data_IF_217949822484
#
_entry.id   IF_217949822484
#
_cell.length_a   1.000
_cell.length_b   1.000
_cell.length_c   1.000
_cell.angle_alpha   90.00
_cell.angle_beta   90.00
_cell.angle_gamma   90.00
#
_symmetry.space_group_name_H-M   'P 1'
#
loop_
_entity.id
_entity.type
_entity.pdbx_description
1 polymer ?
#
# COMPACT_ATOMS: atom_id res chain seq x y z
N UNK A 1 -6.77 -5.90 -8.17
CA UNK A 1 -7.26 -5.37 -7.30
C UNK A 1 -8.37 -4.22 -7.73
N UNK A 2 -7.96 -3.25 -8.30
CA UNK A 2 -8.62 -2.05 -9.02
C UNK A 2 -9.69 -2.45 -9.89
N UNK A 3 -9.76 -3.33 -10.74
CA UNK A 3 -10.88 -4.05 -11.22
C UNK A 3 -11.29 -4.91 -11.35
N UNK A 4 -10.84 -5.59 -10.14
CA UNK A 4 -11.71 -6.93 -9.18
C UNK A 4 -12.63 -5.93 -8.26
N UNK A 5 -12.56 -5.18 -8.13
CA UNK A 5 -13.07 -4.55 -7.12
C UNK A 5 -14.32 -3.49 -7.60
N UNK A 6 -13.98 -3.40 -9.21
CA UNK A 6 -14.51 -2.63 -10.12
C UNK A 6 -14.47 -1.23 -9.55
N UNK A 7 -13.20 -0.80 -9.54
CA UNK A 7 -13.34 1.10 -8.85
C UNK A 7 -12.10 1.52 -10.09
N UNK A 8 -12.81 1.89 -11.50
CA UNK A 8 -12.66 2.69 -12.02
C UNK A 8 -12.24 4.04 -12.32
N UNK A 9 -12.54 4.86 -11.29
CA UNK A 9 -12.23 6.00 -11.02
C UNK A 9 -10.96 6.07 -9.70
N UNK A 10 -10.41 5.80 -8.89
CA UNK A 10 -9.61 5.61 -8.83
C UNK A 10 -8.63 5.06 -9.34
N UNK A 11 -8.75 4.20 -10.32
CA UNK A 11 -7.49 3.28 -11.27
C UNK A 11 -7.29 4.10 -12.76
N UNK A 12 -8.17 5.04 -13.10
CA UNK A 12 -7.44 5.96 -14.08
C UNK A 12 -7.09 7.66 -13.28
N UNK A 13 -7.42 7.75 -11.79
CA UNK A 13 -6.54 8.83 -10.72
C UNK A 13 -5.14 8.33 -11.13
N UNK A 14 -4.83 6.63 -10.96
CA UNK A 14 -3.54 6.30 -9.96
C UNK A 14 -2.37 6.16 -11.08
N UNK A 15 -3.33 5.28 -12.33
CA UNK A 15 -2.14 4.75 -13.65
C UNK A 15 -2.87 5.19 -14.69
N UNK A 16 -1.76 5.57 -14.95
CA UNK A 16 -2.22 5.67 -17.13
C UNK A 16 -1.37 5.00 -18.18
N UNK A 17 -1.62 4.76 -19.11
CA UNK A 17 -0.65 4.08 -20.09
C UNK A 17 -0.38 4.23 -21.13
N UNK A 18 0.84 4.45 -21.61
CA UNK A 18 1.45 5.25 -22.72
C UNK A 18 2.70 4.04 -23.54
N UNK A 19 2.72 3.74 -24.91
CA UNK A 19 3.51 3.45 -26.27
C UNK A 19 4.68 4.50 -25.43
N UNK A 20 5.54 3.38 -25.26
CA UNK A 20 7.35 4.26 -25.72
C UNK A 20 7.44 4.11 -26.54
N UNK A 21 8.56 5.18 -27.80
CA UNK A 21 9.38 4.73 -28.55
C UNK A 21 11.03 4.40 -29.15
N UNK A 22 11.02 3.95 -26.89
CA UNK A 22 12.38 3.20 -26.54
C UNK A 22 11.81 1.82 -26.15
N UNK A 23 11.84 1.01 -26.55
CA UNK A 23 12.38 -0.42 -26.00
C UNK A 23 13.84 -0.95 -25.63
N UNK A 24 14.34 -0.62 -24.24
CA UNK A 24 15.46 -1.24 -24.36
C UNK A 24 15.51 -2.97 -23.35
N UNK A 25 14.34 -3.31 -23.13
CA UNK A 25 14.29 -4.40 -22.69
C UNK A 25 12.74 -5.42 -22.42
N UNK A 26 11.32 -4.79 -23.09
CA UNK A 26 10.12 -5.36 -23.31
C UNK A 26 9.08 -4.60 -24.09
N UNK A 27 8.32 -5.13 -24.86
CA UNK A 27 7.11 -4.73 -25.62
C UNK A 27 6.53 -3.21 -25.76
N UNK A 28 6.69 -2.80 -26.55
CA UNK A 28 6.97 -1.25 -26.40
C UNK A 28 5.61 -0.08 -25.89
N UNK A 29 4.40 -0.82 -26.19
CA UNK A 29 3.10 -0.41 -26.61
C UNK A 29 2.07 -0.66 -25.12
N UNK A 30 2.53 -0.98 -24.25
CA UNK A 30 1.37 -0.72 -23.11
C UNK A 30 2.07 -0.35 -21.65
N UNK A 31 2.97 0.22 -21.18
CA UNK A 31 3.28 1.01 -19.87
C UNK A 31 2.73 1.81 -19.22
N UNK A 32 2.65 0.60 -17.97
CA UNK A 32 1.91 1.81 -16.71
C UNK A 32 2.78 3.00 -16.20
N UNK A 33 2.28 3.89 -16.13
CA UNK A 33 2.92 5.48 -15.40
C UNK A 33 2.36 5.61 -14.43
N UNK A 34 2.58 5.60 -13.03
CA UNK A 34 1.83 6.78 -12.21
C UNK A 34 1.51 7.72 -11.97
N UNK A 35 0.36 8.19 -12.42
CA UNK A 35 -0.43 9.21 -12.63
C UNK A 35 -0.90 10.14 -11.28
N UNK A 36 -0.80 9.77 -10.53
CA UNK A 36 -0.69 10.47 -9.24
C UNK A 36 -0.15 11.64 -8.80
N UNK A 37 1.04 11.33 -9.75
CA UNK A 37 2.20 12.57 -9.39
C UNK A 37 2.36 12.76 -11.06
N UNK A 38 1.26 13.88 -11.95
CA UNK A 38 1.67 13.91 -12.87
C UNK A 38 2.74 14.98 -13.64
N UNK A 39 3.25 15.78 -12.59
CA UNK A 39 3.94 16.77 -13.19
C UNK A 39 5.36 17.11 -11.89
N UNK A 40 6.25 17.74 -12.66
CA UNK A 40 6.94 18.22 -11.57
C UNK A 40 6.59 18.94 -10.65
N UNK A 41 5.63 19.75 -10.65
CA UNK A 41 4.81 21.20 -10.43
C UNK A 41 3.96 20.16 -9.35
N UNK A 42 3.33 19.32 -9.33
CA UNK A 42 2.41 18.91 -8.18
C UNK A 42 3.01 18.78 -7.20
N UNK A 43 1.84 19.08 -6.10
CA UNK A 43 2.33 19.21 -4.81
C UNK A 43 2.13 17.79 -4.36
N UNK A 44 3.14 17.21 -3.65
CA UNK A 44 3.16 15.81 -3.28
C UNK A 44 2.46 15.87 -1.78
N UNK A 45 1.62 14.69 -1.65
CA UNK A 45 0.55 14.95 -0.38
C UNK A 45 1.14 13.79 0.36
N UNK A 46 1.41 14.16 1.37
CA UNK A 46 1.79 13.28 2.44
C UNK A 46 0.89 12.69 3.35
N UNK A 47 -0.17 13.56 3.73
CA UNK A 47 -1.10 13.48 4.64
C UNK A 47 -2.63 13.77 4.64
N UNK A 48 -3.59 13.39 4.00
CA UNK A 48 -4.99 13.90 4.04
C UNK A 48 -6.12 13.53 4.29
N UNK A 49 -7.23 14.20 4.88
CA UNK A 49 -8.37 13.56 5.86
C UNK A 49 -8.74 12.05 5.64
N UNK A 50 -8.61 11.82 4.14
CA UNK A 50 -9.36 9.62 3.93
C UNK A 50 -8.25 8.96 4.56
N UNK A 51 -6.97 9.34 4.85
CA UNK A 51 -5.94 8.60 5.41
C UNK A 51 -6.30 8.28 6.82
N UNK A 52 -6.40 9.22 7.95
CA UNK A 52 -7.07 9.98 8.85
C UNK A 52 -8.33 9.02 9.00
N UNK A 53 -9.62 9.49 8.20
CA UNK A 53 -10.56 8.32 8.35
C UNK A 53 -10.17 6.31 8.50
N UNK A 54 -9.04 6.33 7.71
CA UNK A 54 -8.61 4.82 7.17
C UNK A 54 -7.97 4.70 9.08
N UNK A 55 -7.06 5.83 8.94
CA UNK A 55 -6.43 5.10 10.81
C UNK A 55 -7.39 5.24 11.82
N UNK A 56 -8.82 5.95 11.93
CA UNK A 56 -9.26 5.80 12.80
C UNK A 56 -10.50 4.84 12.50
N UNK A 57 -10.29 4.40 11.69
CA UNK A 57 -11.16 2.51 10.93
C UNK A 57 -10.36 1.50 11.59
N UNK A 58 -9.31 1.49 11.54
CA UNK A 58 -8.04 0.49 11.81
C UNK A 58 -8.28 0.48 13.53
N UNK A 59 -8.41 1.71 14.03
CA UNK A 59 -8.31 2.15 16.02
C UNK A 59 -9.54 1.58 16.09
N UNK A 60 -10.51 1.48 15.24
CA UNK A 60 -12.10 0.70 15.52
C UNK A 60 -12.23 -0.53 15.70
N UNK A 61 -11.21 -0.94 14.27
CA UNK A 61 -11.41 -2.77 14.55
C UNK A 61 -10.24 -3.09 15.36
N UNK A 62 -8.62 -2.65 15.68
CA UNK A 62 -7.88 -3.29 16.34
C UNK A 62 -7.63 -2.81 17.98
N UNK A 63 -8.66 -1.98 18.49
CA UNK A 63 -8.79 -1.69 19.79
C UNK A 63 -9.03 -2.74 20.37
N UNK A 64 -9.09 -2.14 21.66
CA UNK A 64 -9.27 -2.62 23.21
C UNK A 64 -10.82 -3.05 23.25
N UNK A 65 -11.68 -1.96 22.95
CA UNK A 65 -13.11 -2.26 22.69
C UNK A 65 -13.64 -2.14 21.11
N UNK A 66 -13.49 -3.32 20.01
CA UNK A 66 -13.56 -3.26 18.58
C UNK A 66 -15.16 -2.85 18.41
N UNK A 67 -15.05 -1.92 17.33
CA UNK A 67 -16.59 -1.12 16.76
C UNK A 67 -16.36 -1.40 15.73
N UNK A 68 -16.81 -2.89 15.07
CA UNK A 68 -16.25 -3.22 13.64
C UNK A 68 -17.99 -2.40 12.63
N UNK A 69 -18.85 -2.23 13.48
CA UNK A 69 -19.78 -1.67 12.29
C UNK A 69 -19.36 0.05 12.21
N UNK A 70 -19.16 0.82 13.17
CA UNK A 70 -18.25 1.88 13.24
C UNK A 70 -17.05 2.03 11.92
N UNK A 71 -16.56 1.02 12.50
CA UNK A 71 -14.68 1.06 10.93
C UNK A 71 -15.45 0.40 10.08
N UNK A 72 -16.62 -0.19 9.71
CA UNK A 72 -16.92 -0.59 8.49
C UNK A 72 -17.89 0.82 7.65
N UNK A 73 -18.52 1.59 8.27
CA UNK A 73 -19.22 2.95 8.06
C UNK A 73 -18.13 3.73 7.61
N UNK A 74 -16.37 4.24 8.43
CA UNK A 74 -15.65 4.82 7.69
C UNK A 74 -15.45 3.93 6.62
N UNK A 75 -15.32 3.22 6.49
CA UNK A 75 -14.41 2.02 4.69
C UNK A 75 -15.92 2.86 3.83
N UNK A 76 -17.00 2.35 4.51
CA UNK A 76 -17.97 2.62 3.31
C UNK A 76 -17.68 3.95 2.97
N UNK A 77 -17.85 5.12 3.53
CA UNK A 77 -17.69 6.39 2.71
C UNK A 77 -16.61 6.80 2.00
N UNK A 78 -15.62 6.14 2.38
CA UNK A 78 -14.60 6.45 1.38
C UNK A 78 -14.82 5.25 0.07
N UNK A 79 -15.57 4.17 0.28
CA UNK A 79 -15.89 3.70 -1.18
C UNK A 79 -16.69 4.28 -1.91
N UNK A 80 -18.03 5.08 -1.42
CA UNK A 80 -18.98 5.59 -1.57
C UNK A 80 -18.61 6.65 -2.55
N UNK A 81 -17.78 7.67 -2.31
CA UNK A 81 -16.91 8.49 -2.45
C UNK A 81 -15.89 8.39 -4.10
N UNK A 82 -15.55 7.24 -3.97
CA UNK A 82 -14.93 6.39 -5.24
C UNK A 82 -16.02 5.50 -6.01
N UNK A 83 -17.45 5.45 -5.41
CA UNK A 83 -18.39 5.14 -6.53
C UNK A 83 -18.34 3.28 -6.28
N UNK A 84 -17.76 3.27 -5.29
CA UNK A 84 -18.27 1.83 -4.85
C UNK A 84 -19.29 1.65 -3.80
N UNK A 85 -19.68 0.15 -4.03
CA UNK A 85 -20.73 -0.27 -3.14
C UNK A 85 -20.58 -0.13 -1.65
N UNK A 86 -21.49 -0.16 -0.77
CA UNK A 86 -21.09 -0.70 0.50
C UNK A 86 -20.44 -2.19 0.87
N UNK A 87 -19.74 -2.37 1.95
CA UNK A 87 -18.93 -3.49 2.08
C UNK A 87 -20.15 -4.81 2.45
N UNK A 88 -20.23 -5.62 1.76
CA UNK A 88 -20.89 -6.84 2.60
C UNK A 88 -21.21 -7.58 3.87
N UNK A 89 -22.09 -7.44 4.87
CA UNK A 89 -22.05 -7.61 5.97
C UNK A 89 -21.67 -8.83 6.02
N UNK A 90 -21.05 -9.72 5.21
CA UNK A 90 -20.26 -11.01 5.77
C UNK A 90 -18.40 -10.36 6.20
N UNK A 91 -18.11 -9.55 5.49
CA UNK A 91 -16.96 -8.65 5.76
C UNK A 91 -17.30 -7.69 7.26
N UNK A 92 -18.62 -6.72 7.57
CA UNK A 92 -18.96 -6.37 8.43
C UNK A 92 -18.81 -6.95 9.71
N UNK A 93 -19.04 -8.16 9.78
CA UNK A 93 -19.19 -9.25 10.88
C UNK A 93 -18.08 -10.00 11.45
N UNK A 94 -17.27 -9.78 10.37
CA UNK A 94 -15.66 -10.87 10.53
C UNK A 94 -14.98 -9.79 11.10
N UNK A 95 -13.69 -9.66 12.00
CA UNK A 95 -12.75 -8.51 12.04
C UNK A 95 -11.76 -9.19 11.57
N UNK A 96 -11.24 -10.14 10.81
CA UNK A 96 -10.30 -10.53 10.00
C UNK A 96 -10.92 -10.03 8.71
N UNK A 97 -11.87 -10.66 8.03
CA UNK A 97 -12.54 -10.27 6.60
C UNK A 97 -12.61 -8.28 6.81
N UNK A 98 -12.80 -8.35 7.80
CA UNK A 98 -12.77 -6.38 7.86
C UNK A 98 -11.62 -5.47 7.96
N UNK A 99 -11.05 -6.22 8.48
CA UNK A 99 -9.25 -5.83 8.27
C UNK A 99 -8.14 -5.98 7.20
N UNK A 100 -9.01 -6.93 6.49
CA UNK A 100 -8.22 -7.14 4.85
C UNK A 100 -8.93 -6.38 4.25
N UNK A 101 -10.54 -6.45 4.01
CA UNK A 101 -10.82 -4.99 3.42
C UNK A 101 -10.20 -3.75 3.98
N UNK A 102 -10.02 -3.14 5.09
CA UNK A 102 -9.59 -2.05 4.86
C UNK A 102 -7.71 -2.21 4.93
N UNK A 103 -7.34 -2.72 4.88
CA UNK A 103 -6.26 -2.79 4.00
C UNK A 103 -6.36 -2.77 2.61
N UNK A 104 -6.81 -3.45 1.92
CA UNK A 104 -7.49 -2.78 0.48
C UNK A 104 -7.76 -2.19 0.32
N UNK A 105 -8.30 -1.54 1.27
CA UNK A 105 -9.21 -0.03 0.65
C UNK A 105 -8.44 0.89 1.09
N UNK A 106 -7.25 0.60 1.70
CA UNK A 106 -5.83 1.81 2.10
C UNK A 106 -5.19 1.78 0.98
N UNK A 107 -4.55 0.54 0.08
CA UNK A 107 -4.01 0.11 -0.70
C UNK A 107 -4.80 0.81 -2.13
N UNK A 108 -5.86 0.55 -2.31
CA UNK A 108 -6.55 1.68 -3.58
C UNK A 108 -6.58 3.38 -3.03
N UNK A 109 -7.05 3.46 -1.91
CA UNK A 109 -7.28 5.10 -1.97
C UNK A 109 -6.10 5.90 -1.72
N UNK A 110 -4.89 4.87 -0.83
CA UNK A 110 -3.17 6.03 -0.75
C UNK A 110 -2.85 5.23 -1.66
N UNK A 111 -2.75 4.59 -2.85
CA UNK A 111 -2.08 4.29 -3.77
C UNK A 111 -0.61 5.46 -4.29
N UNK A 112 0.30 5.06 -4.28
CA UNK A 112 1.36 5.87 -4.45
C UNK A 112 1.52 7.00 -4.00
N UNK A 113 1.16 7.27 -2.40
CA UNK A 113 1.28 8.01 -1.50
C UNK A 113 2.12 8.09 -0.53
N UNK A 114 2.90 6.82 -0.19
CA UNK A 114 3.97 6.32 0.59
C UNK A 114 3.40 5.79 1.51
N UNK A 115 2.32 5.30 2.03
CA UNK A 115 1.84 4.79 2.90
C UNK A 115 2.07 3.39 2.69
N UNK A 116 2.15 2.71 2.10
CA UNK A 116 2.09 1.07 1.67
C UNK A 116 3.16 0.32 2.92
N UNK A 117 4.20 0.94 2.67
CA UNK A 117 5.36 0.02 2.94
C UNK A 117 4.81 0.24 4.84
N UNK A 118 4.79 1.42 5.28
CA UNK A 118 4.63 1.86 6.86
C UNK A 118 3.97 0.60 6.93
N UNK A 119 2.81 0.77 6.17
CA UNK A 119 1.49 -0.06 7.01
C UNK A 119 1.96 -1.47 6.71
N UNK A 120 2.38 -2.22 5.98
CA UNK A 120 3.04 -3.89 5.88
C UNK A 120 4.38 -3.59 7.10
N UNK A 121 5.13 -3.07 7.66
CA UNK A 121 5.35 -3.15 8.65
C UNK A 121 4.98 -3.07 9.73
N UNK A 122 4.50 -2.17 9.99
CA UNK A 122 3.40 -2.44 11.26
C UNK A 122 2.08 -2.91 11.48
N UNK A 123 1.45 -3.84 10.20
CA UNK A 123 0.23 -4.80 10.57
C UNK A 123 1.28 -5.88 10.50
N UNK A 124 2.47 -6.58 10.31
CA UNK A 124 3.49 -7.89 10.41
C UNK A 124 2.89 -8.26 8.90
N UNK A 125 2.94 -7.83 7.80
CA UNK A 125 2.53 -8.60 6.72
C UNK A 125 3.52 -8.39 5.21
N UNK A 126 4.85 -7.67 5.69
CA UNK A 126 6.15 -7.51 4.60
C UNK A 126 6.05 -8.88 3.70
N UNK A 127 6.17 -10.19 4.26
CA UNK A 127 6.97 -11.09 4.23
C UNK A 127 5.54 -11.80 3.16
N UNK A 128 4.42 -11.86 3.48
CA UNK A 128 3.66 -12.47 3.19
C UNK A 128 3.01 -11.24 1.80
N UNK A 129 3.22 -10.08 1.95
CA UNK A 129 2.64 -9.21 1.01
C UNK A 129 3.69 -9.17 -0.07
N UNK A 130 5.07 -8.66 0.09
CA UNK A 130 6.62 -8.50 -0.55
C UNK A 130 6.70 -9.74 -1.08
N UNK A 131 6.81 -11.16 -1.03
CA UNK A 131 7.33 -12.12 -0.79
C UNK A 131 6.60 -12.75 -2.13
N UNK A 132 5.56 -12.53 -2.18
CA UNK A 132 4.34 -12.52 -3.70
C UNK A 132 4.22 -12.04 -4.55
N UNK A 133 5.32 -10.60 -4.08
CA UNK A 133 4.77 -9.67 -5.37
C UNK A 133 5.72 -10.66 -7.04
N UNK A 134 6.80 -11.02 -7.01
CA UNK A 134 7.62 -11.23 -8.00
C UNK A 134 6.82 -12.52 -8.51
N UNK A 135 5.75 -13.34 -8.08
CA UNK A 135 4.96 -14.28 -8.43
C UNK A 135 3.64 -13.74 -9.49
N UNK A 136 3.13 -12.77 -9.33
CA UNK A 136 1.93 -11.75 -9.76
C UNK A 136 1.71 -11.69 -10.96
N UNK A 137 2.98 -11.22 -11.56
CA UNK A 137 3.10 -11.16 -13.23
C UNK A 137 3.95 -12.09 -13.86
N UNK A 138 3.65 -12.61 -14.98
CA UNK A 138 4.96 -13.24 -15.60
C UNK A 138 5.66 -12.65 -16.67
N UNK A 139 6.96 -13.25 -16.79
CA UNK A 139 8.33 -12.43 -17.10
C UNK A 139 8.93 -11.66 -16.55
N UNK A 140 8.50 -11.74 -15.11
CA UNK A 140 9.65 -11.60 -13.91
C UNK A 140 10.61 -12.58 -13.85
N UNK A 141 11.80 -12.04 -12.95
CA UNK A 141 13.07 -13.15 -12.51
C UNK A 141 12.36 -13.64 -11.05
N UNK A 142 12.70 -14.39 -10.92
CA UNK A 142 12.87 -15.01 -9.33
C UNK A 142 13.41 -13.55 -8.17
N UNK A 143 12.89 -13.61 -7.20
CA UNK A 143 13.08 -12.61 -6.50
C UNK A 143 14.37 -13.60 -5.74
N UNK A 144 15.55 -12.81 -6.17
CA UNK A 144 16.61 -13.46 -4.89
C UNK A 144 16.79 -13.32 -3.77
N UNK A 145 16.22 -11.98 -2.95
CA UNK A 145 16.34 -12.01 -1.36
C UNK A 145 15.32 -11.90 -1.25
N UNK A 146 14.36 -12.79 -0.25
CA UNK A 146 13.68 -12.75 0.28
C UNK A 146 13.22 -11.62 1.43
N UNK A 147 12.15 -10.65 1.77
CA UNK A 147 11.64 -10.00 2.68
C UNK A 147 11.53 -11.15 4.08
N UNK A 148 11.90 -10.01 5.19
CA UNK A 148 12.19 -10.92 6.98
C UNK A 148 12.52 -9.80 7.73
N UNK A 149 12.26 -10.24 8.78
CA UNK A 149 12.24 -9.15 10.15
C UNK A 149 13.38 -7.95 9.92
N UNK A 150 14.86 -8.57 9.32
CA UNK A 150 15.55 -7.67 9.18
C UNK A 150 15.32 -6.52 8.44
N UNK A 151 14.30 -7.01 6.94
CA UNK A 151 14.11 -6.08 5.71
C UNK A 151 13.44 -4.67 6.18
N UNK A 152 13.51 -4.17 7.69
CA UNK A 152 11.94 -3.46 8.06
C UNK A 152 13.26 -2.40 8.51
N UNK A 153 14.29 -2.30 8.88
CA UNK A 153 15.01 -1.14 8.82
C UNK A 153 16.07 -1.17 7.93
N UNK A 154 16.53 0.42 7.70
CA UNK A 154 17.59 0.59 6.37
C UNK A 154 18.57 0.55 7.25
N UNK A 155 20.00 -0.02 6.95
CA UNK A 155 21.15 0.08 7.28
C UNK A 155 21.26 1.61 8.17
N UNK A 156 22.13 1.57 9.48
CA UNK A 156 22.63 2.83 10.01
C UNK A 156 23.59 3.07 8.87
N UNK A 157 23.97 4.79 7.97
CA UNK A 157 24.88 5.08 7.33
C UNK A 157 26.31 4.66 8.16
N UNK A 158 27.12 4.10 7.52
CA UNK A 158 28.66 2.96 8.09
C UNK A 158 29.59 4.58 8.22
N UNK A 159 29.46 5.67 7.96
CA UNK A 159 30.07 6.80 8.45
C UNK A 159 29.38 7.43 9.67
N UNK A 160 28.45 7.10 9.58
CA UNK A 160 27.78 7.50 11.11
C UNK A 160 28.19 6.26 12.30
N UNK A 161 28.19 5.40 12.28
CA UNK A 161 28.92 4.34 12.85
C UNK A 161 30.70 4.41 13.24
N UNK A 162 31.05 5.15 12.44
CA UNK A 162 32.48 5.07 12.48
C UNK A 162 32.63 6.30 13.17
N UNK A 163 32.31 7.19 13.37
CA UNK A 163 32.20 7.83 14.26
C UNK A 163 31.69 7.78 15.32
N UNK A 164 30.67 7.24 15.72
CA UNK A 164 30.05 7.23 17.29
C UNK A 164 30.38 6.03 17.49
N UNK A 165 31.15 5.72 18.53
CA UNK A 165 30.95 3.85 18.76
C UNK A 165 29.89 3.57 19.85
N UNK A 166 28.58 4.56 20.41
CA UNK A 166 27.99 4.37 20.80
C UNK A 166 26.30 3.54 20.22
N UNK A 167 26.99 3.93 18.63
CA UNK A 167 25.79 3.66 17.46
C UNK A 167 25.81 1.70 17.32
N UNK A 168 24.95 1.15 17.35
CA UNK A 168 24.85 -0.19 17.27
C UNK A 168 23.80 -0.45 16.22
N UNK A 169 24.50 -1.21 14.81
CA UNK A 169 23.76 -0.95 13.55
C UNK A 169 22.23 -2.23 14.21
N UNK A 170 21.69 -1.94 12.84
CA UNK A 170 20.18 -2.29 12.85
C UNK A 170 20.34 -3.77 12.27
N UNK A 171 19.78 -5.06 12.95
CA UNK A 171 19.86 -6.29 12.65
C UNK A 171 19.55 -6.61 11.55
N UNK A 172 20.73 -7.54 10.76
CA UNK A 172 20.93 -7.83 9.55
C UNK A 172 21.70 -6.96 8.61
N UNK A 173 22.74 -6.04 9.33
CA UNK A 173 23.87 -5.34 7.85
C UNK A 173 25.04 -5.33 9.04
#
# INVERSE_FOLDING_TARGET
LYEEQGDTKRYNESVVWYDCGWSNYYPADHYAFMYKCRSAFNSIIYLRYADILLLKAEAKIMGEAPDLNGAADIIDRIRNRAGLGKLPQSTRSSKEALLQAYMDERRMELAFEGQRWYDLCRLNKVEEVMNAVYAKDSGRHAQENLFNENSYLLAIPQGAIDQNENLIQNPGY
#
